data_IF_369881446441
#
_entry.id   IF_369881446441
#
_cell.length_a   1.000
_cell.length_b   1.000
_cell.length_c   1.000
_cell.angle_alpha   90.00
_cell.angle_beta   90.00
_cell.angle_gamma   90.00
#
_symmetry.space_group_name_H-M   'P 1'
#
loop_
_entity.id
_entity.type
_entity.pdbx_description
1 polymer ?
#
# COMPACT_ATOMS: atom_id res chain seq x y z
N UNK A 1 20.30 2.61 8.71
CA UNK A 1 19.50 1.42 8.66
C UNK A 1 18.01 1.20 8.13
N UNK A 2 17.74 0.71 7.30
CA UNK A 2 15.96 0.54 6.67
C UNK A 2 15.15 0.18 7.79
N UNK A 3 13.97 0.88 7.61
CA UNK A 3 13.04 0.13 8.56
C UNK A 3 12.64 -1.43 8.14
N UNK A 4 11.93 -2.31 8.39
CA UNK A 4 11.38 -3.73 8.26
C UNK A 4 10.39 -3.69 7.91
N UNK A 5 9.29 -4.36 7.59
CA UNK A 5 7.70 -4.81 7.57
C UNK A 5 7.48 -5.06 9.09
N UNK A 6 8.02 -5.54 9.86
CA UNK A 6 8.15 -6.08 11.34
C UNK A 6 8.05 -4.43 12.24
N UNK A 7 9.25 -3.51 12.19
CA UNK A 7 9.56 -2.31 12.61
C UNK A 7 8.21 -1.38 12.17
N UNK A 8 7.91 -1.36 10.81
CA UNK A 8 6.77 -0.76 10.26
C UNK A 8 5.06 -1.66 11.51
N UNK A 9 4.82 -2.50 11.21
CA UNK A 9 3.83 -2.38 11.98
C UNK A 9 3.28 -2.83 13.42
N UNK A 10 4.60 -2.65 14.12
CA UNK A 10 4.87 -2.35 15.69
C UNK A 10 4.56 -0.98 15.86
N UNK A 11 5.34 0.41 15.00
CA UNK A 11 5.67 1.06 15.51
C UNK A 11 4.49 2.59 15.10
N UNK A 12 3.87 1.72 13.84
CA UNK A 12 2.53 2.96 13.53
C UNK A 12 1.61 1.91 13.48
N UNK A 13 0.58 2.69 13.59
CA UNK A 13 -1.16 1.89 13.59
C UNK A 13 -1.60 2.37 12.19
N UNK A 14 -1.67 1.49 11.12
CA UNK A 14 -1.30 1.35 9.64
C UNK A 14 -3.61 1.13 9.56
N UNK A 15 -3.84 2.35 8.56
CA UNK A 15 -5.39 1.89 7.85
C UNK A 15 -5.65 1.00 7.49
N UNK A 16 -6.89 0.31 7.55
CA UNK A 16 -7.34 -0.96 6.80
C UNK A 16 -7.63 -1.01 5.09
N UNK A 17 -7.66 0.62 4.94
CA UNK A 17 -7.46 0.74 3.05
C UNK A 17 -5.89 0.61 2.45
N UNK A 18 -5.53 -0.03 1.29
CA UNK A 18 -4.18 0.10 1.10
C UNK A 18 -3.68 1.29 0.96
N UNK A 19 -2.54 1.47 1.34
CA UNK A 19 -1.43 2.32 1.48
C UNK A 19 -0.32 2.28 1.22
N UNK A 20 0.15 3.18 0.26
CA UNK A 20 1.80 2.53 0.09
C UNK A 20 3.11 3.78 0.46
N UNK A 21 3.23 3.29 1.03
CA UNK A 21 4.41 3.65 2.17
C UNK A 21 6.05 3.48 2.00
N UNK A 22 6.49 4.90 1.62
CA UNK A 22 7.64 5.63 0.77
C UNK A 22 8.98 5.10 1.88
N UNK A 23 10.14 4.51 1.83
CA UNK A 23 11.34 4.20 3.03
C UNK A 23 12.03 5.75 3.07
N UNK A 24 11.51 6.82 3.20
CA UNK A 24 12.41 8.09 3.15
C UNK A 24 12.02 8.91 2.20
N UNK A 25 13.26 9.96 1.57
CA UNK A 25 12.89 10.78 0.89
C UNK A 25 12.54 10.48 -0.72
N UNK A 26 11.36 10.69 -1.27
CA UNK A 26 10.91 10.03 -2.66
C UNK A 26 11.84 10.09 -3.85
N UNK A 27 13.13 10.87 -3.41
CA UNK A 27 13.85 11.66 -4.71
C UNK A 27 15.44 10.51 -4.47
N UNK A 28 15.44 9.83 -3.11
CA UNK A 28 16.43 9.17 -3.36
C UNK A 28 16.36 7.78 -1.95
N UNK A 29 14.89 7.44 -2.55
CA UNK A 29 14.87 5.72 -2.37
C UNK A 29 14.36 5.13 -2.82
N UNK A 30 14.16 3.85 -3.46
CA UNK A 30 13.39 2.91 -4.49
C UNK A 30 12.75 2.20 -3.65
N UNK A 31 13.10 1.89 -2.08
CA UNK A 31 12.23 1.09 -1.10
C UNK A 31 11.29 1.31 -0.93
N UNK A 32 10.06 0.59 -0.98
CA UNK A 32 8.58 0.79 -0.61
C UNK A 32 7.77 -0.37 -0.08
N UNK A 33 6.78 -0.52 0.76
CA UNK A 33 6.28 -1.13 1.74
C UNK A 33 4.59 -0.98 1.22
N UNK A 34 3.68 -1.77 0.94
CA UNK A 34 2.36 -1.85 0.48
C UNK A 34 1.37 -2.47 2.18
N UNK A 35 0.72 -1.46 2.68
CA UNK A 35 -0.24 -2.10 3.64
C UNK A 35 -1.48 -2.15 3.10
N UNK A 36 -2.47 -3.10 3.46
CA UNK A 36 -3.63 -3.37 4.04
C UNK A 36 -4.16 -4.22 5.14
N UNK A 37 -5.71 -3.75 5.14
CA UNK A 37 -6.38 -4.30 6.47
C UNK A 37 -5.15 -4.07 7.42
N UNK A 38 -4.50 -2.99 7.94
CA UNK A 38 -3.73 -2.72 9.47
C UNK A 38 -2.26 -3.52 9.46
N UNK A 39 -1.77 -3.94 8.13
CA UNK A 39 -0.30 -4.80 8.22
C UNK A 39 0.05 -4.69 6.79
N UNK A 40 1.62 -4.72 6.93
CA UNK A 40 2.32 -4.73 5.50
C UNK A 40 2.33 -5.61 5.00
N UNK A 41 2.02 -6.06 4.16
CA UNK A 41 1.64 -7.29 3.01
C UNK A 41 2.75 -7.41 1.77
N UNK A 42 3.49 -6.31 1.34
CA UNK A 42 4.11 -6.62 0.49
C UNK A 42 5.60 -5.57 0.41
N UNK A 43 7.18 -5.33 0.26
CA UNK A 43 7.60 -4.49 -0.26
C UNK A 43 9.04 -5.03 -0.89
N UNK A 44 9.24 -3.73 -1.61
CA UNK A 44 10.37 -4.29 -2.43
C UNK A 44 10.72 -3.15 -3.25
N UNK A 45 11.35 -3.28 -4.49
CA UNK A 45 12.10 -1.78 -5.20
C UNK A 45 12.08 -2.06 -7.16
N UNK A 46 11.77 -1.59 -7.92
CA UNK A 46 11.71 -0.21 -7.59
C UNK A 46 10.18 0.25 -7.29
N UNK A 47 10.24 2.01 -7.31
CA UNK A 47 8.93 2.49 -6.71
C UNK A 47 7.76 2.32 -7.39
N UNK A 48 8.03 2.07 -8.91
CA UNK A 48 7.25 2.17 -10.27
C UNK A 48 6.58 0.53 -9.74
N UNK A 49 6.91 -0.47 -9.22
CA UNK A 49 6.31 -1.58 -8.77
C UNK A 49 5.18 -1.74 -7.35
N UNK A 50 5.88 -0.19 -6.53
CA UNK A 50 4.90 0.10 -5.66
C UNK A 50 3.90 0.27 -5.91
N UNK A 51 3.74 1.21 -6.76
CA UNK A 51 2.60 2.02 -7.52
C UNK A 51 1.46 0.66 -8.12
N UNK A 52 2.24 -0.21 -8.92
CA UNK A 52 1.41 -1.29 -9.74
C UNK A 52 0.72 -1.62 -8.28
N UNK A 53 1.88 -2.46 -7.23
CA UNK A 53 1.28 -2.99 -6.25
C UNK A 53 -0.30 -3.01 -5.69
N UNK A 54 0.15 -1.26 -5.26
CA UNK A 54 -1.02 -0.54 -4.95
C UNK A 54 -2.55 -0.48 -5.43
N UNK A 55 -2.45 -0.21 -6.75
CA UNK A 55 -3.42 -0.37 -7.98
C UNK A 55 -4.27 -1.35 -7.90
N UNK A 56 -2.97 -2.34 -8.15
CA UNK A 56 -3.62 -3.74 -8.35
C UNK A 56 -4.57 -4.28 -6.75
N UNK A 57 -4.03 -4.04 -5.38
CA UNK A 57 -4.71 -4.28 -4.39
C UNK A 57 -5.85 -3.49 -4.19
N UNK A 58 -5.84 -2.22 -5.07
CA UNK A 58 -7.52 -1.74 -5.57
C UNK A 58 -8.39 -1.97 -6.39
N UNK A 59 -7.94 -2.60 -7.64
CA UNK A 59 -8.53 -3.52 -8.39
C UNK A 59 -8.89 -4.70 -7.90
N UNK A 60 -8.36 -5.79 -7.20
CA UNK A 60 -8.72 -6.97 -6.43
C UNK A 60 -9.72 -6.57 -5.36
N UNK A 61 -9.72 -5.86 -4.96
CA UNK A 61 -10.59 -5.23 -3.59
C UNK A 61 -12.15 -4.80 -4.58
N UNK A 62 -12.00 -4.53 -5.33
CA UNK A 62 -13.31 -3.62 -6.53
C UNK A 62 -13.85 -4.63 -7.02
N UNK A 63 -13.13 -6.15 -7.03
CA UNK A 63 -13.63 -7.42 -7.58
C UNK A 63 -14.32 -8.21 -6.46
N UNK A 64 -13.37 -8.29 -5.57
CA UNK A 64 -13.72 -8.97 -4.55
C UNK A 64 -15.03 -8.51 -3.34
N UNK A 65 -14.98 -7.11 -3.54
CA UNK A 65 -16.10 -6.06 -2.49
C UNK A 65 -16.99 -5.73 -3.44
N UNK A 66 -17.58 -5.83 -4.46
CA UNK A 66 -18.41 -5.12 -5.64
C UNK A 66 -19.64 -4.15 -4.74
N UNK A 67 -19.92 -4.31 -3.36
CA UNK A 67 -20.70 -3.74 -3.11
C UNK A 67 -20.70 -2.64 -2.14
N UNK A 68 -19.25 -2.76 -1.61
CA UNK A 68 -18.77 -1.51 -0.71
C UNK A 68 -18.04 -1.18 -1.34
N UNK A 69 -17.32 -1.47 -2.75
CA UNK A 69 -16.52 -0.63 -3.82
C UNK A 69 -17.36 0.37 -4.04
N UNK A 70 -18.75 0.12 -4.33
CA UNK A 70 -19.26 0.96 -5.12
C UNK A 70 -19.10 2.37 -4.18
N UNK A 71 -18.87 2.52 -3.04
CA UNK A 71 -18.94 3.76 -2.26
C UNK A 71 -17.36 4.58 -2.16
N UNK A 72 -16.36 3.68 -2.58
CA UNK A 72 -15.12 3.99 -2.52
C UNK A 72 -14.40 4.51 -3.66
N UNK A 73 -15.20 4.35 -5.10
CA UNK A 73 -14.57 4.56 -6.42
C UNK A 73 -15.03 6.08 -6.78
N UNK A 74 -14.42 7.16 -6.31
CA UNK A 74 -14.16 8.66 -6.87
C UNK A 74 -12.90 8.60 -7.54
N UNK A 75 -11.72 7.66 -7.16
CA UNK A 75 -10.27 8.01 -7.80
C UNK A 75 -10.14 7.64 -9.36
N UNK A 76 -11.41 6.59 -9.86
CA UNK A 76 -10.99 5.89 -11.36
C UNK A 76 -12.22 6.08 -11.83
N UNK A 77 -12.67 7.37 -12.19
CA UNK A 77 -14.09 7.96 -13.23
C UNK A 77 -13.47 8.65 -13.96
#
# INVERSE_FOLDING_TARGET
EAASAADVDRSLTLPDSPRLIVLGPVEETNCWMVSTEGHVVTEGEPFLLGLASLFTSFYNFNIQYQNEACCTLEFIQ
#
